data_IF_069518404561
#
_entry.id   IF_069518404561
#
_cell.length_a   1.000
_cell.length_b   1.000
_cell.length_c   1.000
_cell.angle_alpha   90.00
_cell.angle_beta   90.00
_cell.angle_gamma   90.00
#
_symmetry.space_group_name_H-M   'P 1'
#
loop_
_entity.id
_entity.type
_entity.pdbx_description
1 polymer ?
#
# COMPACT_ATOMS: atom_id res chain seq x y z
N UNK A 1 -11.41 -0.90 -3.85
CA UNK A 1 -11.08 -0.47 -4.99
C UNK A 1 -11.01 1.24 -4.89
N UNK A 2 -12.31 1.84 -4.22
CA UNK A 2 -12.19 3.25 -3.86
C UNK A 2 -10.95 3.92 -3.50
N UNK A 3 -10.11 3.24 -2.08
CA UNK A 3 -9.29 3.89 -1.71
C UNK A 3 -7.71 3.74 -2.55
N UNK A 4 -7.76 2.50 -3.34
CA UNK A 4 -6.90 2.73 -4.64
C UNK A 4 -6.90 3.98 -5.51
N UNK A 5 -8.10 4.23 -5.71
CA UNK A 5 -8.38 5.35 -6.48
C UNK A 5 -8.22 6.86 -6.13
N UNK A 6 -8.50 6.80 -5.05
CA UNK A 6 -8.15 8.20 -4.08
C UNK A 6 -6.41 8.36 -3.60
N UNK A 7 -5.77 7.08 -3.76
CA UNK A 7 -4.36 7.25 -3.45
C UNK A 7 -3.89 7.35 -4.87
N UNK A 8 -4.66 6.93 -6.09
CA UNK A 8 -3.73 7.21 -7.75
C UNK A 8 -4.21 8.56 -7.70
N UNK A 9 -4.80 9.21 -7.43
CA UNK A 9 -5.31 10.62 -7.80
C UNK A 9 -4.87 11.78 -7.05
N UNK A 10 -3.83 11.30 -5.66
CA UNK A 10 -3.04 11.72 -4.58
C UNK A 10 -1.99 11.78 -4.81
N UNK A 11 -1.63 10.46 -5.27
CA UNK A 11 -0.38 10.64 -6.00
C UNK A 11 -0.30 11.06 -7.32
N UNK A 12 -0.60 11.37 -8.24
CA UNK A 12 -0.54 12.23 -9.34
C UNK A 12 -0.96 13.66 -9.19
N UNK A 13 -1.52 14.42 -7.89
CA UNK A 13 -1.61 15.88 -7.70
C UNK A 13 -0.64 15.79 -6.81
N UNK A 14 0.53 15.49 -6.94
CA UNK A 14 1.54 15.35 -6.04
C UNK A 14 2.86 15.48 -6.70
N UNK A 15 2.86 14.59 -7.30
CA UNK A 15 3.90 14.12 -8.35
C UNK A 15 4.69 15.35 -8.90
N UNK A 16 4.09 16.34 -9.22
CA UNK A 16 5.08 17.80 -9.63
C UNK A 16 6.13 18.14 -8.76
N UNK A 17 5.49 18.29 -7.18
CA UNK A 17 5.98 18.69 -5.93
C UNK A 17 6.96 17.58 -5.32
N UNK A 18 7.23 16.35 -5.51
CA UNK A 18 7.34 15.37 -5.06
C UNK A 18 8.52 14.66 -6.14
N UNK A 19 8.32 15.13 -7.55
CA UNK A 19 9.52 14.63 -8.27
C UNK A 19 11.25 14.29 -7.99
N UNK A 20 11.79 15.05 -7.44
CA UNK A 20 13.37 14.88 -7.21
C UNK A 20 12.72 13.80 -5.63
N UNK A 21 12.20 13.06 -5.40
CA UNK A 21 11.83 12.34 -3.89
C UNK A 21 11.41 10.82 -4.52
N UNK A 22 12.01 9.74 -3.70
CA UNK A 22 11.56 8.58 -3.86
C UNK A 22 9.91 8.29 -2.84
N UNK A 23 8.63 8.09 -4.00
CA UNK A 23 7.99 7.77 -3.36
C UNK A 23 7.53 6.33 -3.80
N UNK A 24 6.68 5.66 -2.85
CA UNK A 24 5.75 4.41 -3.08
C UNK A 24 4.85 4.56 -2.74
N UNK A 25 3.78 3.98 -2.82
CA UNK A 25 2.34 4.01 -2.73
C UNK A 25 1.89 2.51 -2.26
N UNK A 26 1.48 2.96 -0.73
CA UNK A 26 1.58 1.76 -0.11
C UNK A 26 -0.46 1.50 -0.19
N UNK A 27 -0.41 0.24 -0.35
CA UNK A 27 -1.85 -0.22 -0.57
C UNK A 27 -2.36 -1.36 1.00
N UNK A 28 -3.54 -0.83 1.56
CA UNK A 28 -3.98 -1.81 2.69
C UNK A 28 -4.54 -3.35 1.92
N UNK A 29 -4.00 -3.65 1.62
CA UNK A 29 -4.13 -5.26 0.98
C UNK A 29 -2.98 -6.22 1.81
N UNK A 30 -3.67 -7.14 2.02
CA UNK A 30 -3.09 -8.33 2.88
C UNK A 30 -3.27 -9.80 1.43
N UNK A 31 -2.19 -9.85 0.90
CA UNK A 31 -1.94 -11.01 -0.11
C UNK A 31 -2.31 -12.53 0.28
N UNK A 32 -2.39 -12.46 1.70
CA UNK A 32 -3.18 -14.17 1.76
C UNK A 32 -4.84 -14.14 1.37
N UNK A 33 -5.49 -15.11 0.29
CA UNK A 33 -6.40 -15.05 0.10
C UNK A 33 -7.49 -15.40 1.06
N UNK A 34 -7.43 -15.59 2.20
CA UNK A 34 -7.75 -15.59 3.45
C UNK A 34 -8.71 -14.65 4.18
N UNK A 35 -7.69 -13.60 3.71
CA UNK A 35 -8.07 -12.20 3.99
C UNK A 35 -9.29 -11.65 2.85
N UNK A 36 -10.43 -11.64 3.30
CA UNK A 36 -11.57 -10.39 2.07
C UNK A 36 -10.76 -9.14 1.01
N UNK A 37 -9.96 -8.75 1.63
CA UNK A 37 -9.21 -7.34 0.96
C UNK A 37 -8.31 -8.34 0.01
N UNK A 38 -7.49 -9.56 -0.33
CA UNK A 38 -7.19 -9.93 -1.46
C UNK A 38 -8.10 -10.01 -2.38
N UNK A 39 -9.25 -9.90 -2.22
CA UNK A 39 -10.38 -10.08 -3.66
C UNK A 39 -10.11 -9.34 -4.81
N UNK A 40 -9.83 -8.11 -4.30
CA UNK A 40 -9.33 -7.17 -4.97
C UNK A 40 -7.72 -6.93 -5.76
N UNK A 41 -6.74 -7.45 -5.04
CA UNK A 41 -5.21 -7.02 -5.00
C UNK A 41 -4.71 -7.13 -6.42
N UNK A 42 -5.35 -8.28 -7.14
CA UNK A 42 -4.83 -7.89 -8.72
C UNK A 42 -5.32 -6.62 -9.66
N UNK A 43 -6.69 -6.30 -9.24
CA UNK A 43 -7.23 -5.14 -9.84
C UNK A 43 -6.49 -4.20 -9.14
N UNK A 44 -6.29 -3.78 -8.19
CA UNK A 44 -5.43 -2.78 -7.37
C UNK A 44 -4.39 -2.72 -7.97
N UNK A 45 -3.54 -3.27 -7.76
CA UNK A 45 -1.95 -3.48 -8.47
C UNK A 45 -2.09 -3.15 -9.89
N UNK A 46 -2.60 -3.52 -11.26
CA UNK A 46 -2.60 -3.68 -12.52
C UNK A 46 -3.10 -1.67 -12.44
N UNK A 47 -4.32 -1.12 -11.66
CA UNK A 47 -4.57 -0.21 -11.73
C UNK A 47 -3.09 0.73 -11.03
N UNK A 48 -2.97 0.70 -10.15
CA UNK A 48 -1.44 1.28 -9.81
C UNK A 48 -0.46 1.98 -10.81
N UNK A 49 -0.11 0.48 -11.15
CA UNK A 49 0.71 0.16 -12.16
C UNK A 49 0.18 0.82 -14.00
N UNK A 50 -1.07 0.87 -14.04
CA UNK A 50 -1.14 1.47 -15.43
C UNK A 50 -1.80 3.16 -15.11
N UNK A 51 -2.20 3.92 -13.77
CA UNK A 51 -2.48 4.99 -13.77
C UNK A 51 -1.39 5.92 -13.06
N UNK A 52 -0.28 5.05 -12.47
CA UNK A 52 0.67 6.27 -11.65
C UNK A 52 2.06 5.76 -12.59
N UNK A 53 2.29 5.14 -13.40
CA UNK A 53 4.13 4.01 -13.50
C UNK A 53 4.50 3.62 -12.49
N UNK A 54 4.06 3.39 -11.09
CA UNK A 54 4.35 2.42 -10.03
C UNK A 54 4.13 1.21 -9.53
N UNK A 55 5.07 0.35 -9.21
CA UNK A 55 4.66 -0.59 -8.24
C UNK A 55 4.35 -0.69 -7.01
N UNK A 56 2.73 -0.90 -6.84
CA UNK A 56 2.51 -0.70 -5.17
C UNK A 56 2.93 -1.81 -4.26
N UNK A 57 3.07 -0.99 -3.10
CA UNK A 57 3.78 -2.19 -2.05
C UNK A 57 2.17 -2.68 -1.40
N UNK A 58 2.16 -3.98 -1.27
CA UNK A 58 1.51 -4.50 -0.09
C UNK A 58 1.64 -4.99 1.12
N UNK A 59 0.87 -5.63 2.14
CA UNK A 59 1.54 -6.18 3.32
C UNK A 59 2.05 -7.43 2.70
N UNK A 60 3.21 -7.49 3.88
CA UNK A 60 3.72 -7.21 4.65
C UNK A 60 4.66 -5.84 5.00
N UNK A 61 5.18 -5.32 3.36
CA UNK A 61 6.22 -4.71 2.95
C UNK A 61 5.46 -2.99 2.78
N UNK A 62 3.81 -2.86 2.85
CA UNK A 62 3.37 -2.20 3.10
C UNK A 62 3.43 -1.57 4.46
N UNK A 63 4.38 -0.44 4.76
CA UNK A 63 4.52 -0.48 6.32
C UNK A 63 3.00 0.87 6.79
N UNK A 64 3.15 1.76 5.60
CA UNK A 64 1.95 2.73 5.83
C UNK A 64 0.37 1.96 6.02
N UNK A 65 0.35 0.35 5.49
CA UNK A 65 -0.93 0.09 5.78
C UNK A 65 -0.99 -0.26 7.11
N UNK A 66 -2.12 -0.18 7.47
CA UNK A 66 -2.70 -0.07 8.74
C UNK A 66 -2.09 -0.71 9.66
N UNK A 67 -2.53 -2.33 9.13
CA UNK A 67 -2.05 -3.44 9.92
C UNK A 67 -0.50 -3.47 10.29
N UNK A 68 -0.07 -3.17 9.08
CA UNK A 68 1.45 -3.33 9.33
C UNK A 68 1.95 -2.43 10.02
N UNK A 69 1.37 -1.12 10.19
CA UNK A 69 2.23 -0.35 10.98
C UNK A 69 2.00 -0.55 12.86
N UNK A 70 0.66 -1.21 12.50
CA UNK A 70 0.49 -1.78 14.11
C UNK A 70 0.80 -3.22 14.54
N UNK A 71 1.25 -3.93 13.36
CA UNK A 71 2.45 -5.17 14.00
C UNK A 71 4.08 -4.43 14.12
N UNK A 72 4.34 -4.01 13.67
CA UNK A 72 5.39 -3.58 13.72
C UNK A 72 5.65 -2.66 14.67
N UNK A 73 4.96 -2.35 15.79
CA UNK A 73 4.58 -2.02 16.93
C UNK A 73 5.23 -3.01 18.39
N UNK A 74 3.85 -4.11 17.91
CA UNK A 74 3.95 -5.23 18.47
C UNK A 74 5.15 -6.05 18.42
N UNK A 75 5.85 -6.34 17.47
CA UNK A 75 7.30 -6.76 16.96
C UNK A 75 8.41 -6.45 17.68
N UNK A 76 8.02 -4.90 17.23
CA UNK A 76 9.28 -4.31 18.27
C UNK A 76 9.38 -4.10 19.97
N UNK A 77 8.32 -4.09 20.33
CA UNK A 77 8.16 -4.47 21.76
C UNK A 77 8.45 -5.33 22.60
N UNK A 78 8.92 -6.94 21.44
CA UNK A 78 9.77 -7.66 22.36
C UNK A 78 9.02 -8.39 23.19
N UNK A 79 7.88 -8.84 22.70
CA UNK A 79 6.81 -10.03 23.42
C UNK A 79 7.17 -11.16 22.56
N UNK A 80 8.67 -11.45 22.69
CA UNK A 80 8.77 -13.26 22.22
C UNK A 80 8.73 -13.77 24.01
N UNK A 81 7.38 -13.97 24.91
CA UNK A 81 7.33 -14.47 25.81
C UNK A 81 6.61 -16.07 25.29
#
# INVERSE_FOLDING_TARGET
MNEVYKVADLYLKLADVLSDRHVEVHLDINPDEMHGSHCVMQQAIGYIRGTCNVIPMVKPNAFAASYAADRLKEIRSGSLG
#
